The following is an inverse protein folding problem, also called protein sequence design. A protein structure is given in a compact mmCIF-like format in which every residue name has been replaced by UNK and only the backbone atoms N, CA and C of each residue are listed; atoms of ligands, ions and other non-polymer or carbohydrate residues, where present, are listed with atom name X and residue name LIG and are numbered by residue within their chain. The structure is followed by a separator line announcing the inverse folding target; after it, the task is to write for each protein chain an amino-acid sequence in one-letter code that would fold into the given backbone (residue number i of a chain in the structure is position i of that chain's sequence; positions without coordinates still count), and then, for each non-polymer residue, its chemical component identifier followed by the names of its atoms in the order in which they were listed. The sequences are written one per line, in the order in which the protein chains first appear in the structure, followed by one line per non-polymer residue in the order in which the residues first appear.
data_IF_192645585850
#
_entry.id   IF_192645585850
#
_cell.length_a   1.000
_cell.length_b   1.000
_cell.length_c   1.000
_cell.angle_alpha   90.00
_cell.angle_beta   90.00
_cell.angle_gamma   90.00
#
_symmetry.space_group_name_H-M   'P 1'
#
loop_
_entity.id
_entity.type
_entity.pdbx_description
1 polymer ?
#
# COMPACT_ATOMS: atom_id res chain seq x y z
N UNK A 1 -7.59 -0.95 -29.51
CA UNK A 1 -8.41 -1.82 -28.09
C UNK A 1 -8.28 -0.66 -27.14
N UNK A 2 -9.66 -0.41 -26.55
CA UNK A 2 -9.92 0.68 -25.19
C UNK A 2 -9.25 -0.68 -24.06
N UNK A 3 -8.80 0.38 -23.06
CA UNK A 3 -8.32 -0.28 -22.10
C UNK A 3 -9.51 0.31 -21.16
N UNK A 4 -10.15 -0.93 -20.06
CA UNK A 4 -10.36 -0.31 -18.71
C UNK A 4 -9.52 -0.75 -17.59
N UNK A 5 -9.54 0.40 -16.55
CA UNK A 5 -8.49 0.63 -15.45
C UNK A 5 -9.00 0.56 -14.03
N UNK A 6 -8.01 0.24 -13.27
CA UNK A 6 -8.62 0.46 -12.08
C UNK A 6 -6.84 0.50 -10.72
N UNK A 7 -6.83 1.44 -10.50
CA UNK A 7 -5.58 2.13 -9.45
C UNK A 7 -6.12 2.08 -8.22
N UNK A 8 -5.45 1.49 -7.75
CA UNK A 8 -5.19 0.69 -6.16
C UNK A 8 -4.05 2.08 -5.64
N UNK A 9 -3.81 2.83 -4.64
CA UNK A 9 -3.29 3.60 -3.79
C UNK A 9 -2.73 3.43 -2.04
N UNK A 10 -2.01 3.38 -1.89
CA UNK A 10 -1.58 3.16 -0.62
C UNK A 10 -0.87 4.65 -0.03
N UNK A 11 -1.24 5.46 1.43
CA UNK A 11 -0.46 6.22 1.69
C UNK A 11 -0.22 5.98 3.41
N UNK A 12 0.06 6.04 4.17
CA UNK A 12 0.74 6.36 5.31
C UNK A 12 0.97 7.69 5.37
N UNK A 13 -0.41 7.78 6.60
CA UNK A 13 -0.64 9.70 6.42
C UNK A 13 -0.30 10.21 7.87
N UNK A 14 0.50 9.10 8.82
CA UNK A 14 0.96 9.71 9.97
C UNK A 14 0.27 10.12 11.13
N UNK A 15 -1.09 10.15 11.06
CA UNK A 15 -1.80 11.67 11.62
C UNK A 15 -2.17 10.70 12.87
N UNK A 16 -2.38 9.51 13.46
CA UNK A 16 -2.60 8.70 14.53
C UNK A 16 -1.82 7.26 14.83
N UNK A 17 0.07 7.85 15.01
CA UNK A 17 0.43 6.70 14.97
C UNK A 17 0.62 5.99 16.56
N UNK A 18 1.01 4.85 16.72
CA UNK A 18 0.91 3.96 17.92
C UNK A 18 1.62 4.83 18.94
N UNK A 19 2.37 5.90 18.64
CA UNK A 19 2.95 6.60 19.78
C UNK A 19 2.37 7.39 20.48
N UNK A 20 2.02 8.76 19.75
CA UNK A 20 1.40 9.45 20.19
C UNK A 20 0.13 10.11 18.82
N UNK A 21 -0.80 10.73 19.10
CA UNK A 21 -1.60 11.38 17.90
C UNK A 21 -1.10 11.95 17.79
N UNK A 22 -1.44 12.81 16.82
CA UNK A 22 -1.19 14.04 16.25
C UNK A 22 -2.42 14.93 15.44
N UNK A 23 -3.70 13.91 15.38
CA UNK A 23 -4.86 14.65 15.15
C UNK A 23 -5.24 16.41 15.44
N UNK A 24 -4.85 16.55 16.01
CA UNK A 24 -4.85 17.98 16.96
C UNK A 24 -4.23 18.99 16.31
N UNK A 25 -3.19 18.14 15.44
CA UNK A 25 -2.56 19.44 14.70
C UNK A 25 -2.98 19.66 13.34
N UNK A 26 -3.97 18.81 12.92
CA UNK A 26 -3.91 18.26 11.32
C UNK A 26 -5.18 18.88 10.92
N UNK A 27 -5.32 20.36 9.78
CA UNK A 27 -6.02 20.39 8.80
C UNK A 27 -6.94 19.77 8.25
N UNK A 28 -8.12 19.12 8.83
CA UNK A 28 -8.54 17.86 8.15
C UNK A 28 -9.50 18.22 6.56
N UNK A 29 -9.30 19.70 6.14
CA UNK A 29 -10.03 20.19 5.29
C UNK A 29 -9.19 20.03 3.71
N UNK A 30 -7.70 20.57 4.25
CA UNK A 30 -6.48 20.08 3.62
C UNK A 30 -6.00 18.79 3.32
N UNK A 31 -6.15 17.82 4.54
CA UNK A 31 -5.83 16.93 4.61
C UNK A 31 -6.98 15.99 3.42
N UNK A 32 -8.13 16.34 3.57
CA UNK A 32 -9.27 15.75 2.46
C UNK A 32 -9.16 15.91 1.25
N UNK A 33 -8.61 17.25 0.93
CA UNK A 33 -8.09 17.68 -0.75
C UNK A 33 -6.80 16.93 -0.92
N UNK A 34 -6.02 16.72 -0.08
CA UNK A 34 -4.64 15.92 -0.60
C UNK A 34 -4.72 14.50 -0.87
N UNK A 35 -5.71 13.91 0.03
CA UNK A 35 -6.88 12.59 -0.26
C UNK A 35 -7.40 12.15 -1.14
N UNK A 36 -8.35 13.96 -1.97
CA UNK A 36 -8.80 13.28 -2.76
C UNK A 36 -8.34 13.68 -4.41
N UNK A 37 -7.10 14.25 -4.50
CA UNK A 37 -6.57 14.57 -5.25
C UNK A 37 -5.45 13.44 -5.88
N UNK A 38 -5.88 12.01 -4.88
CA UNK A 38 -5.31 10.56 -5.56
C UNK A 38 -6.56 10.34 -6.63
N UNK A 39 -7.38 10.47 -6.22
CA UNK A 39 -9.41 10.54 -7.09
C UNK A 39 -8.50 11.19 -8.26
N UNK A 40 -8.62 12.24 -8.23
CA UNK A 40 -8.79 13.51 -9.67
C UNK A 40 -7.52 13.46 -10.20
N UNK A 41 -6.23 13.37 -10.13
CA UNK A 41 -5.10 13.88 -10.39
C UNK A 41 -4.66 12.25 -11.01
N UNK A 42 -4.82 11.71 -9.91
CA UNK A 42 -3.56 10.17 -10.08
C UNK A 42 -4.44 9.27 -10.11
N UNK A 43 -5.87 9.53 -10.40
CA UNK A 43 -7.27 8.57 -11.03
C UNK A 43 -7.56 7.21 -10.42
N UNK A 44 -7.17 7.19 -8.79
CA UNK A 44 -7.43 6.03 -8.19
C UNK A 44 -8.79 6.08 -8.10
N UNK A 45 -8.96 4.42 -7.91
CA UNK A 45 -10.06 3.97 -7.72
C UNK A 45 -10.55 3.28 -6.24
N UNK A 46 -9.20 3.09 -5.49
CA UNK A 46 -8.76 2.69 -4.29
C UNK A 46 -7.71 3.15 -3.43
N UNK A 47 -7.94 3.79 -2.22
CA UNK A 47 -7.09 4.40 -1.53
C UNK A 47 -7.30 4.07 -0.23
N UNK A 48 -6.53 3.33 -0.07
CA UNK A 48 -5.92 3.06 1.32
C UNK A 48 -5.30 3.56 2.54
N UNK A 49 -5.33 3.97 3.66
CA UNK A 49 -4.61 5.13 4.42
C UNK A 49 -4.00 4.51 5.77
N UNK A 50 -3.27 4.56 6.53
CA UNK A 50 -2.99 3.73 7.57
C UNK A 50 -2.68 4.98 8.38
N UNK A 51 -2.25 4.57 9.96
CA UNK A 51 -1.88 5.18 11.08
C UNK A 51 -3.13 6.61 11.44
N UNK A 52 -4.52 6.17 11.09
CA UNK A 52 -5.89 6.71 11.68
C UNK A 52 -6.16 5.80 12.70
N UNK A 53 -6.74 6.71 13.98
CA UNK A 53 -7.96 6.34 14.82
C UNK A 53 -9.46 6.40 13.66
N UNK A 54 -10.22 5.79 14.54
CA UNK A 54 -11.84 5.86 14.33
C UNK A 54 -12.32 7.12 14.29
N UNK A 55 -11.65 8.19 15.35
CA UNK A 55 -12.14 9.83 15.27
C UNK A 55 -11.66 10.35 13.79
N UNK A 56 -10.21 10.60 13.34
CA UNK A 56 -10.24 10.78 11.90
C UNK A 56 -10.88 10.54 10.69
N UNK A 57 -10.98 9.02 10.87
CA UNK A 57 -12.11 8.84 9.81
C UNK A 57 -13.40 9.44 9.55
N UNK A 58 -13.87 9.45 11.11
CA UNK A 58 -15.58 9.75 10.63
C UNK A 58 -14.85 11.56 10.45
N UNK A 59 -13.56 12.25 10.98
CA UNK A 59 -13.62 13.50 10.34
C UNK A 59 -13.06 13.90 8.80
N UNK A 60 -12.62 12.66 7.78
CA UNK A 60 -12.37 12.45 6.93
C UNK A 60 -13.66 12.51 6.37
N UNK A 61 -14.72 11.28 6.80
CA UNK A 61 -16.09 10.56 5.89
C UNK A 61 -16.96 12.11 5.81
N UNK A 62 -16.97 13.11 7.08
CA UNK A 62 -17.82 14.39 6.90
C UNK A 62 -17.38 14.81 5.83
N UNK A 63 -16.20 15.02 5.10
CA UNK A 63 -15.56 15.99 4.14
C UNK A 63 -15.72 15.00 3.05
N UNK A 64 -16.30 14.02 2.95
CA UNK A 64 -16.20 13.16 1.63
C UNK A 64 -17.50 13.64 0.75
N UNK A 65 -17.41 13.72 -0.45
CA UNK A 65 -18.94 13.75 -1.24
C UNK A 65 -18.73 12.52 -2.16
N UNK A 66 -19.97 12.41 -2.76
CA UNK A 66 -20.38 11.20 -3.83
C UNK A 66 -19.41 11.91 -4.72
N UNK A 67 -18.79 10.59 -5.67
CA UNK A 67 -19.05 9.22 -5.18
C UNK A 67 -18.27 8.56 -4.39
N UNK A 68 -17.46 9.15 -3.63
CA UNK A 68 -16.21 8.66 -2.76
C UNK A 68 -17.38 8.35 -1.65
N UNK A 69 -16.63 6.99 -0.91
CA UNK A 69 -17.18 6.37 0.31
C UNK A 69 -15.84 6.01 1.14
N UNK A 70 -15.97 5.73 2.69
CA UNK A 70 -14.71 5.86 2.93
C UNK A 70 -15.46 4.50 3.96
N UNK A 71 -14.62 3.75 4.00
CA UNK A 71 -14.69 2.29 5.01
C UNK A 71 -13.40 1.90 5.79
N UNK A 72 -14.55 2.43 7.28
CA UNK A 72 -13.38 2.34 8.88
C UNK A 72 -13.18 0.85 8.76
N UNK A 73 -11.59 0.98 9.06
CA UNK A 73 -10.67 -0.53 9.11
C UNK A 73 -10.22 -0.53 10.78
N UNK A 74 -10.55 0.95 11.83
CA UNK A 74 -9.82 0.63 12.81
C UNK A 74 -10.23 -0.42 13.72
N UNK A 75 -9.81 -0.99 14.57
CA UNK A 75 -9.75 -1.88 15.46
C UNK A 75 -8.94 -2.34 16.18
N UNK A 76 -9.05 -2.53 17.82
CA UNK A 76 -8.69 -2.54 18.53
C UNK A 76 -8.66 -4.47 18.97
N UNK A 77 -7.23 -4.87 18.40
CA UNK A 77 -6.79 -6.39 19.01
C UNK A 77 -5.73 -6.83 20.14
N UNK A 78 -6.78 -7.17 21.44
CA UNK A 78 -5.40 -7.15 22.64
C UNK A 78 -4.78 -5.90 22.73
N UNK A 79 -2.69 -5.95 22.64
CA UNK A 79 -2.66 -4.54 23.37
C UNK A 79 -2.07 -3.76 21.88
N UNK A 80 -2.46 -4.29 20.80
CA UNK A 80 -2.37 -3.63 19.59
C UNK A 80 -3.73 -3.38 19.02
N UNK A 81 -3.73 -2.12 17.51
CA UNK A 81 -4.60 -1.62 17.25
C UNK A 81 -4.65 -2.48 15.60
N UNK A 82 -5.40 -2.32 14.42
CA UNK A 82 -5.58 -2.15 13.61
C UNK A 82 -6.09 -0.57 13.26
N UNK A 83 -5.31 0.02 11.94
CA UNK A 83 -5.43 1.62 12.05
C UNK A 83 -5.44 1.89 10.94
N UNK A 84 -6.39 1.74 9.83
CA UNK A 84 -6.09 1.66 8.26
C UNK A 84 -7.72 2.00 8.00
N UNK A 85 -8.24 2.23 6.46
CA UNK A 85 -9.27 2.72 6.36
C UNK A 85 -8.87 2.76 4.54
N UNK A 86 -10.15 2.69 4.21
CA UNK A 86 -10.33 2.79 2.52
C UNK A 86 -11.15 3.60 2.39
N UNK A 87 -10.81 4.52 1.12
CA UNK A 87 -11.54 5.68 0.51
C UNK A 87 -11.15 4.89 -0.61
N UNK A 88 -12.49 4.94 -1.36
CA UNK A 88 -12.81 4.51 -2.72
C UNK A 88 -14.49 5.13 -3.70
N UNK A 89 -14.06 5.06 -5.04
CA UNK A 89 -14.81 5.58 -5.98
C UNK A 89 -16.35 4.51 -5.87
N UNK A 90 -16.99 4.28 -5.55
CA UNK A 90 -18.11 3.71 -5.50
C UNK A 90 -19.04 3.70 -6.86
N UNK A 91 -18.82 4.30 -7.65
CA UNK A 91 -19.45 4.30 -8.83
C UNK A 91 -18.33 3.06 -10.09
N UNK A 92 -17.04 2.87 -9.67
CA UNK A 92 -16.54 1.25 -10.39
C UNK A 92 -16.25 0.74 -9.06
N UNK A 93 -16.12 0.55 -8.08
CA UNK A 93 -15.95 -0.38 -7.08
C UNK A 93 -16.91 -0.42 -5.95
N UNK A 94 -17.25 -1.58 -5.75
CA UNK A 94 -17.43 -1.80 -3.63
C UNK A 94 -16.39 -2.61 -3.20
N UNK A 95 -16.48 -2.03 -2.10
CA UNK A 95 -15.77 -2.89 -0.59
C UNK A 95 -15.90 -3.65 0.37
N UNK A 96 -15.60 -4.60 0.70
CA UNK A 96 -16.42 -4.78 2.35
C UNK A 96 -14.84 -5.72 2.79
N UNK A 97 -15.15 -5.47 4.02
CA UNK A 97 -14.13 -6.48 5.12
C UNK A 97 -13.95 -8.22 5.09
N UNK A 98 -13.37 -8.79 4.92
CA UNK A 98 -13.38 -10.69 5.35
C UNK A 98 -13.20 -10.73 6.73
N UNK A 99 -11.90 -10.18 6.76
CA UNK A 99 -10.95 -11.08 7.86
C UNK A 99 -10.00 -10.15 8.22
N UNK A 100 -9.34 -10.28 9.89
CA UNK A 100 -8.25 -9.86 10.60
C UNK A 100 -7.67 -10.76 10.29
N UNK A 101 -6.26 -10.83 9.81
CA UNK A 101 -5.26 -11.69 10.14
C UNK A 101 -4.13 -11.67 11.23
N UNK A 102 -4.18 -12.59 12.07
CA UNK A 102 -3.53 -12.14 13.51
C UNK A 102 -2.97 -13.41 13.66
N UNK A 103 -2.28 -13.76 14.35
CA UNK A 103 -1.29 -14.41 15.48
C UNK A 103 -1.38 -14.15 16.69
N UNK A 104 -1.40 -15.29 17.82
CA UNK A 104 -0.91 -15.08 19.06
C UNK A 104 0.49 -16.03 19.65
N UNK A 105 1.58 -14.79 19.88
CA UNK A 105 2.54 -15.46 20.28
C UNK A 105 3.07 -15.34 21.18
N UNK A 106 3.16 -15.88 22.17
CA UNK A 106 3.86 -15.71 23.65
C UNK A 106 3.08 -14.89 24.32
N UNK A 107 1.25 -14.58 24.27
CA UNK A 107 0.49 -13.46 25.41
C UNK A 107 0.47 -12.26 24.05
N UNK A 108 1.33 -12.34 22.61
CA UNK A 108 1.30 -10.77 21.74
C UNK A 108 0.90 -11.28 20.76
N UNK A 109 -0.41 -10.15 20.32
CA UNK A 109 -0.80 -10.14 19.03
C UNK A 109 -0.06 -9.74 17.88
N UNK A 110 0.41 -10.29 16.79
CA UNK A 110 0.73 -9.63 15.55
C UNK A 110 -0.30 -9.98 14.18
N UNK A 111 -0.40 -8.83 14.11
CA UNK A 111 -1.14 -8.14 13.12
C UNK A 111 -0.24 -8.28 11.68
N UNK A 112 -0.95 -9.15 10.67
CA UNK A 112 -0.59 -9.51 9.23
C UNK A 112 -1.21 -8.55 8.74
N UNK A 113 -2.64 -9.01 8.05
CA UNK A 113 -2.94 -7.64 7.38
C UNK A 113 -4.73 -8.00 7.80
N UNK A 114 -4.83 -6.70 7.08
CA UNK A 114 -6.78 -7.23 6.59
C UNK A 114 -7.26 -7.33 5.74
N UNK A 115 -7.96 -8.68 5.14
CA UNK A 115 -8.61 -9.41 4.15
C UNK A 115 -9.43 -8.17 3.83
N UNK A 116 -9.94 -7.52 2.42
CA UNK A 116 -10.74 -7.06 2.10
C UNK A 116 -11.38 -7.72 0.45
N UNK A 117 -12.65 -7.68 0.38
CA UNK A 117 -13.12 -8.02 -0.93
C UNK A 117 -13.31 -6.85 -1.67
N UNK A 118 -12.72 -6.81 -3.17
CA UNK A 118 -13.10 -5.99 -4.19
C UNK A 118 -13.73 -6.51 -5.22
N UNK A 119 -15.07 -5.46 -5.01
CA UNK A 119 -15.88 -6.05 -6.48
C UNK A 119 -15.93 -4.63 -7.38
N UNK A 120 -15.47 -5.25 -8.80
CA UNK A 120 -15.46 -4.29 -9.66
C UNK A 120 -16.57 -4.04 -10.68
N UNK A 121 -17.63 -3.17 -10.83
CA UNK A 121 -18.71 -2.84 -11.15
C UNK A 121 -19.30 -2.97 -12.50
N UNK A 122 -18.56 -3.42 -13.49
CA UNK A 122 -18.39 -3.05 -14.69
C UNK A 122 -19.10 -4.46 -15.06
N UNK A 123 -18.30 -5.88 -14.82
CA UNK A 123 -18.13 -6.84 -15.40
C UNK A 123 -18.06 -8.08 -14.14
N UNK A 124 -18.45 -7.02 -13.24
CA UNK A 124 -18.61 -7.94 -11.35
C UNK A 124 -17.08 -9.01 -11.21
N UNK A 125 -15.91 -8.28 -11.45
CA UNK A 125 -15.01 -9.52 -11.77
C UNK A 125 -14.24 -8.67 -9.99
N UNK A 126 -13.76 -9.77 -9.08
CA UNK A 126 -13.73 -9.79 -7.75
C UNK A 126 -12.34 -9.98 -7.48
N UNK A 127 -11.59 -9.07 -6.83
CA UNK A 127 -10.32 -9.37 -5.92
C UNK A 127 -10.30 -9.47 -4.95
N UNK A 128 -9.05 -10.17 -4.20
CA UNK A 128 -8.57 -10.13 -2.82
C UNK A 128 -8.00 -9.17 -2.74
N UNK A 129 -8.01 -7.99 -1.50
CA UNK A 129 -6.72 -6.96 -1.29
C UNK A 129 -6.73 -7.39 0.41
N UNK A 130 -5.22 -7.65 0.50
CA UNK A 130 -4.99 -7.33 2.12
C UNK A 130 -4.28 -6.62 2.43
N UNK A 131 -4.23 -5.40 3.41
CA UNK A 131 -3.84 -4.16 3.87
C UNK A 131 -3.28 -4.41 5.10
N UNK A 132 -1.65 -4.03 4.64
CA UNK A 132 -0.68 -4.14 5.83
C UNK A 132 0.14 -3.29 6.69
N UNK A 133 0.04 -2.95 7.97
CA UNK A 133 0.81 -1.86 8.26
C UNK A 133 1.57 -2.90 9.79
N UNK A 134 2.54 -2.97 9.17
CA UNK A 134 3.96 -4.23 9.72
C UNK A 134 4.30 -3.54 11.31
N UNK A 135 5.17 -4.05 12.44
CA UNK A 135 5.98 -3.31 13.08
C UNK A 135 7.21 -2.63 12.41
N UNK A 136 7.81 -1.41 13.37
CA UNK A 136 8.16 -0.38 12.60
C UNK A 136 9.64 -1.17 13.21
N UNK A 137 10.83 -0.96 12.39
CA UNK A 137 12.39 -0.96 12.72
C UNK A 137 12.54 -0.82 13.80
N UNK A 138 11.75 0.24 14.60
CA UNK A 138 12.16 1.18 15.93
C UNK A 138 12.65 0.29 17.10
N UNK A 139 12.15 -0.94 17.44
CA UNK A 139 11.77 -1.77 18.66
C UNK A 139 12.52 -3.18 18.08
N UNK A 140 13.30 -3.75 19.10
CA UNK A 140 14.43 -4.72 18.97
C UNK A 140 13.85 -6.04 17.92
N UNK A 141 12.11 -6.32 18.37
CA UNK A 141 11.61 -7.67 17.82
C UNK A 141 10.97 -7.65 16.64
N UNK A 142 11.09 -6.54 16.28
CA UNK A 142 10.41 -6.00 14.97
C UNK A 142 10.47 -6.83 14.20
N UNK A 143 11.75 -7.05 13.32
CA UNK A 143 12.18 -8.19 12.38
C UNK A 143 11.24 -9.72 12.68
N UNK A 144 11.29 -10.21 14.17
CA UNK A 144 10.41 -11.34 14.11
C UNK A 144 9.30 -11.25 13.93
N UNK A 145 8.67 -10.31 14.39
CA UNK A 145 6.82 -9.92 14.02
C UNK A 145 6.73 -10.03 12.61
N UNK A 146 7.71 -8.74 11.88
CA UNK A 146 7.67 -8.85 10.46
C UNK A 146 7.50 -10.46 9.88
N UNK A 147 8.64 -10.95 9.65
CA UNK A 147 8.87 -12.37 9.53
C UNK A 147 7.86 -13.21 9.71
N UNK A 148 6.92 -12.79 10.88
CA UNK A 148 5.72 -13.56 11.27
C UNK A 148 4.67 -13.12 10.46
N UNK A 149 4.81 -12.20 10.38
CA UNK A 149 3.65 -11.71 9.33
C UNK A 149 3.20 -11.94 8.06
N UNK A 150 4.36 -12.00 7.81
CA UNK A 150 4.78 -12.22 5.97
C UNK A 150 4.41 -13.97 6.04
N UNK A 151 5.04 -14.71 6.81
CA UNK A 151 4.00 -16.13 6.85
C UNK A 151 2.87 -16.10 6.77
N UNK A 152 2.17 -15.65 7.67
CA UNK A 152 0.79 -15.51 7.90
C UNK A 152 -0.08 -15.28 6.99
N UNK A 153 0.48 -14.32 6.53
CA UNK A 153 0.09 -13.13 5.52
C UNK A 153 0.05 -14.79 3.52
N UNK A 154 1.29 -14.64 3.62
CA UNK A 154 1.54 -15.48 2.77
C UNK A 154 0.43 -16.70 2.32
N UNK A 155 0.34 -17.79 3.60
CA UNK A 155 -0.60 -19.01 3.80
C UNK A 155 -1.98 -18.60 3.41
N UNK A 156 -2.39 -17.49 4.37
CA UNK A 156 -4.34 -16.95 3.59
C UNK A 156 -3.73 -16.70 1.99
N UNK A 157 -3.07 -16.12 1.19
CA UNK A 157 -3.02 -15.03 0.17
C UNK A 157 -2.76 -16.40 -0.75
N UNK A 158 -1.95 -17.30 -0.56
CA UNK A 158 -1.51 -18.59 -1.22
C UNK A 158 -2.92 -19.50 -1.08
N UNK A 159 -3.55 -19.63 -0.64
CA UNK A 159 -4.96 -20.43 -0.15
C UNK A 159 -5.91 -19.67 -1.52
N UNK A 160 -6.06 -18.53 -1.03
CA UNK A 160 -7.06 -17.89 -2.44
C UNK A 160 -6.25 -17.92 -3.96
N UNK A 161 -4.91 -17.58 -3.71
CA UNK A 161 -4.59 -17.52 -5.54
C UNK A 161 -4.64 -19.23 -6.00
N UNK A 162 -4.40 -20.13 -4.62
CA UNK A 162 -4.62 -21.58 -5.53
C UNK A 162 -6.56 -22.02 -5.58
N UNK A 163 -7.30 -21.15 -5.12
CA UNK A 163 -8.67 -20.81 -5.69
C UNK A 163 -9.17 -20.25 -6.54
N UNK A 164 -8.19 -19.99 -7.39
CA UNK A 164 -8.22 -18.77 -8.89
C UNK A 164 -8.47 -17.19 -8.27
N UNK A 165 -8.34 -16.37 -7.33
CA UNK A 165 -8.35 -15.52 -6.59
C UNK A 165 -6.79 -14.91 -7.10
N UNK A 166 -7.37 -13.29 -7.91
CA UNK A 166 -6.80 -12.47 -8.36
C UNK A 166 -6.24 -11.48 -6.76
N UNK A 167 -5.22 -12.13 -5.92
CA UNK A 167 -4.91 -11.28 -4.88
C UNK A 167 -3.57 -9.88 -5.17
N UNK A 168 -3.69 -8.55 -4.19
CA UNK A 168 -2.92 -7.70 -4.36
C UNK A 168 -2.80 -7.57 -2.99
N UNK A 169 -1.52 -6.73 -2.47
CA UNK A 169 -1.22 -6.79 -1.15
C UNK A 169 -0.69 -5.54 -1.10
N UNK A 170 -1.42 -4.45 -0.37
CA UNK A 170 -0.39 -3.20 -0.22
C UNK A 170 -0.19 -3.16 1.06
N UNK A 171 0.57 -2.14 1.70
CA UNK A 171 0.96 -1.94 2.76
C UNK A 171 2.38 -0.93 2.99
N UNK A 172 2.50 -0.27 4.27
CA UNK A 172 3.51 -0.22 5.18
C UNK A 172 4.48 -1.29 5.44
N UNK A 173 5.08 -1.73 5.05
CA UNK A 173 5.71 -3.49 5.19
C UNK A 173 7.00 -2.94 6.49
N UNK A 174 7.42 -1.65 6.61
CA UNK A 174 8.50 -1.42 7.60
C UNK A 174 9.80 -2.39 6.82
N UNK A 175 9.93 -2.53 5.81
CA UNK A 175 10.61 -3.94 5.19
C UNK A 175 11.03 -3.19 3.95
N UNK A 176 12.54 -3.33 3.04
CA UNK A 176 12.55 -3.23 1.63
C UNK A 176 11.83 -4.56 0.81
N UNK A 177 11.94 -3.96 -0.18
CA UNK A 177 11.36 -4.72 -1.10
C UNK A 177 12.67 -6.41 -1.41
N UNK A 178 13.96 -6.19 -1.00
CA UNK A 178 14.73 -6.79 -0.72
C UNK A 178 14.76 -7.88 0.15
N UNK A 179 14.07 -7.16 1.73
CA UNK A 179 14.04 -7.56 3.03
C UNK A 179 13.28 -9.32 3.04
N UNK A 180 14.30 -10.19 4.15
CA UNK A 180 13.53 -11.53 3.97
C UNK A 180 12.07 -11.71 4.24
N UNK A 181 11.76 -10.78 4.69
CA UNK A 181 10.10 -11.07 5.01
C UNK A 181 8.82 -10.81 4.01
N UNK A 182 9.69 -9.63 3.11
CA UNK A 182 8.97 -9.45 1.73
C UNK A 182 9.59 -11.05 0.42
N UNK A 183 10.78 -10.77 0.69
CA UNK A 183 11.50 -11.84 -0.78
C UNK A 183 10.98 -13.39 -0.49
N UNK A 184 11.46 -13.74 1.04
CA UNK A 184 11.49 -15.21 1.26
C UNK A 184 9.98 -15.81 1.74
N UNK A 185 9.69 -14.49 3.17
CA UNK A 185 8.66 -15.45 3.69
C UNK A 185 7.02 -15.11 2.93
N UNK A 186 7.14 -13.76 2.29
CA UNK A 186 5.66 -13.80 1.50
C UNK A 186 5.52 -13.78 0.16
N UNK A 187 7.18 -14.45 -0.26
CA UNK A 187 7.38 -14.94 -2.15
C UNK A 187 6.97 -13.67 -2.90
N UNK A 188 7.93 -12.68 -2.77
CA UNK A 188 7.42 -11.36 -3.15
C UNK A 188 8.41 -11.11 -4.00
N UNK A 189 8.61 -11.60 -5.53
CA UNK A 189 9.68 -11.49 -6.42
C UNK A 189 9.60 -10.66 -7.32
N UNK A 190 10.82 -10.05 -8.24
CA UNK A 190 10.95 -9.20 -8.81
C UNK A 190 11.31 -9.59 -10.25
N UNK A 191 11.57 -10.69 -10.58
CA UNK A 191 11.58 -11.75 -11.79
C UNK A 191 10.25 -12.30 -12.10
N UNK A 192 9.65 -11.21 -13.36
CA UNK A 192 8.59 -11.75 -14.48
C UNK A 192 8.68 -13.29 -15.11
N UNK A 193 9.79 -14.07 -15.05
CA UNK A 193 9.68 -15.30 -15.67
C UNK A 193 9.71 -16.07 -14.76
N UNK A 194 9.61 -15.99 -13.50
CA UNK A 194 9.46 -16.83 -12.29
C UNK A 194 8.18 -16.38 -11.61
N UNK A 195 7.70 -15.36 -11.53
CA UNK A 195 6.36 -15.01 -11.67
C UNK A 195 4.99 -15.80 -12.61
N UNK A 196 5.48 -15.37 -13.87
CA UNK A 196 4.80 -16.03 -14.62
C UNK A 196 5.12 -17.99 -14.49
N UNK A 197 5.90 -18.37 -13.78
CA UNK A 197 6.41 -19.63 -13.91
C UNK A 197 5.07 -20.41 -12.85
N UNK A 198 4.84 -19.79 -11.48
CA UNK A 198 4.49 -20.12 -10.55
C UNK A 198 3.56 -18.72 -10.39
N UNK A 199 2.08 -18.55 -10.96
CA UNK A 199 1.45 -17.86 -10.77
C UNK A 199 0.23 -17.86 -9.30
N UNK A 200 0.04 -19.06 -9.24
CA UNK A 200 -0.53 -19.17 -8.15
C UNK A 200 -0.05 -19.21 -6.28
N UNK A 201 2.12 -19.13 -6.61
CA UNK A 201 2.48 -19.33 -5.44
C UNK A 201 3.02 -17.74 -6.04
N UNK A 202 3.47 -17.14 -6.48
CA UNK A 202 4.47 -15.66 -6.17
C UNK A 202 3.84 -14.92 -6.31
N UNK A 203 4.61 -13.91 -5.58
CA UNK A 203 4.02 -11.91 -5.88
C UNK A 203 4.80 -11.25 -6.59
N UNK A 204 4.77 -10.60 -7.62
CA UNK A 204 5.40 -9.93 -8.37
C UNK A 204 5.32 -8.56 -7.37
N UNK A 205 6.52 -7.97 -7.16
CA UNK A 205 6.50 -6.96 -6.50
C UNK A 205 7.15 -6.02 -7.60
N UNK A 206 6.88 -4.82 -8.33
CA UNK A 206 7.52 -3.83 -9.07
C UNK A 206 8.70 -2.82 -8.46
N UNK A 207 8.31 -2.77 -7.04
CA UNK A 207 8.84 -1.41 -6.24
C UNK A 207 10.09 -1.43 -5.84
N UNK A 208 10.83 -2.68 -6.06
CA UNK A 208 12.27 -2.70 -6.10
C UNK A 208 13.29 -1.94 -7.14
N UNK A 209 12.18 -1.64 -8.37
CA UNK A 209 12.80 -0.16 -9.30
C UNK A 209 12.81 1.04 -8.44
N UNK A 210 12.47 1.25 -7.21
CA UNK A 210 11.75 2.71 -6.53
C UNK A 210 13.23 2.87 -5.52
N UNK A 211 14.48 1.59 -5.37
CA UNK A 211 15.07 1.67 -4.43
C UNK A 211 16.30 2.53 -4.99
N UNK A 212 16.08 3.30 -6.16
CA UNK A 212 17.68 3.30 -7.18
C UNK A 212 16.77 5.13 -7.19
N UNK A 213 18.04 6.12 -7.28
CA UNK A 213 18.01 7.52 -7.48
C UNK A 213 17.30 7.31 -8.81
N UNK A 214 16.58 8.66 -8.92
CA UNK A 214 16.10 9.11 -10.16
C UNK A 214 17.33 9.74 -11.05
N UNK A 215 18.10 10.14 -10.14
CA UNK A 215 19.80 10.98 -10.63
C UNK A 215 21.01 10.33 -10.82
N UNK A 216 21.84 10.05 -11.19
CA UNK A 216 22.82 10.22 -11.28
C UNK A 216 23.84 10.77 -10.66
N UNK A 217 24.63 10.46 -10.08
CA UNK A 217 25.39 11.02 -9.17
C UNK A 217 26.51 11.95 -9.58
N UNK A 218 26.56 13.27 -9.86
CA UNK A 218 27.60 14.23 -10.46
C UNK A 218 28.03 14.95 -9.44
N UNK A 219 29.44 14.82 -9.37
CA UNK A 219 30.58 15.54 -8.09
C UNK A 219 30.35 17.22 -8.48
N UNK A 220 30.04 17.97 -9.96
CA UNK A 220 29.89 19.25 -9.91
C UNK A 220 28.97 19.36 -9.93
N UNK A 221 27.64 18.50 -9.84
CA UNK A 221 26.38 19.43 -9.51
C UNK A 221 26.15 19.85 -7.47
N UNK A 222 27.12 19.45 -7.12
CA UNK A 222 27.15 19.65 -5.30
C UNK A 222 26.23 19.22 -4.95
N UNK A 223 25.66 20.25 -3.72
CA UNK A 223 25.10 19.85 -2.96
C UNK A 223 23.45 19.67 -3.77
N UNK A 224 22.97 20.23 -5.03
CA UNK A 224 21.72 20.02 -5.42
C UNK A 224 21.25 18.44 -5.85
N UNK A 225 22.46 17.85 -5.97
CA UNK A 225 21.88 16.04 -5.93
C UNK A 225 21.65 15.31 -4.83
N UNK A 226 20.29 15.87 -4.73
CA UNK A 226 19.35 15.09 -3.66
C UNK A 226 19.41 13.36 -4.02
N UNK A 227 19.40 12.95 -3.34
CA UNK A 227 19.33 11.14 -3.23
C UNK A 227 18.11 11.20 -2.90
N UNK A 228 16.64 11.08 -3.74
CA UNK A 228 15.44 11.05 -3.05
C UNK A 228 15.26 9.04 -3.99
N UNK A 229 14.71 8.39 -3.04
CA UNK A 229 14.47 6.67 -3.66
C UNK A 229 13.70 6.24 -2.56
N UNK A 230 12.91 5.81 -2.82
CA UNK A 230 11.43 4.94 -1.69
C UNK A 230 10.07 5.89 -1.70
N UNK A 231 9.27 5.37 -1.13
CA UNK A 231 8.53 6.01 0.06
C UNK A 231 8.41 6.63 1.02
N UNK A 232 9.40 6.15 2.07
CA UNK A 232 9.51 6.97 3.82
C UNK A 232 11.16 7.35 3.89
N UNK A 233 10.84 8.43 4.09
CA UNK A 233 12.74 9.32 4.49
C UNK A 233 12.22 9.45 6.11
N UNK A 234 14.12 9.14 6.76
CA UNK A 234 13.94 9.41 7.70
C UNK A 234 15.62 10.23 7.96
N UNK A 235 15.24 11.66 8.38
CA UNK A 235 16.32 11.99 7.99
C UNK A 235 17.71 11.56 9.46
N UNK A 236 17.38 11.21 10.29
CA UNK A 236 18.57 10.48 11.10
C UNK A 236 18.85 8.78 11.33
N UNK A 237 18.64 8.58 9.87
CA UNK A 237 18.88 7.37 9.51
C UNK A 237 20.30 6.67 9.31
N UNK A 238 21.10 6.08 9.76
CA UNK A 238 22.40 5.87 10.01
C UNK A 238 23.24 5.24 8.67
N UNK A 239 22.38 4.73 7.65
CA UNK A 239 22.50 3.87 6.34
C UNK A 239 22.08 4.69 5.42
N UNK A 240 20.28 4.92 5.04
CA UNK A 240 19.81 5.66 4.18
C UNK A 240 18.56 6.25 4.64
N UNK A 241 18.70 7.99 4.35
CA UNK A 241 17.61 8.50 5.14
C UNK A 241 16.57 8.02 4.22
N UNK A 242 16.50 7.18 3.04
CA UNK A 242 15.16 6.84 2.44
C UNK A 242 15.00 5.14 2.18
N UNK A 243 13.83 4.78 2.30
CA UNK A 243 13.53 3.32 2.42
C UNK A 243 12.18 3.55 1.45
N UNK A 244 11.84 2.04 0.68
CA UNK A 244 10.61 1.38 0.10
C UNK A 244 9.90 0.96 1.02
N UNK A 245 9.63 1.04 2.13
CA UNK A 245 8.30 0.54 2.98
C UNK A 245 7.09 0.26 2.81
N UNK A 246 6.42 1.46 1.74
CA UNK A 246 4.93 1.29 1.07
C UNK A 246 5.46 0.58 -0.18
N UNK A 247 4.68 -0.76 -0.24
CA UNK A 247 4.71 -1.13 -1.73
C UNK A 247 3.21 -1.59 -1.84
N UNK A 248 2.86 -2.47 -3.13
CA UNK A 248 1.61 -2.86 -3.80
C UNK A 248 2.24 -3.98 -4.50
N UNK A 249 2.28 -5.36 -4.21
CA UNK A 249 2.50 -6.75 -4.99
C UNK A 249 1.43 -7.08 -5.56
N UNK A 250 1.50 -7.61 -6.31
CA UNK A 250 0.67 -8.55 -7.29
C UNK A 250 0.61 -9.92 -7.73
N UNK A 251 -0.72 -10.80 -7.26
CA UNK A 251 -0.17 -12.05 -7.50
C UNK A 251 -0.07 -12.40 -8.87
N UNK A 252 0.73 -13.45 -9.15
CA UNK A 252 1.72 -13.82 -10.69
C UNK A 252 0.48 -14.10 -11.84
N UNK A 253 -1.10 -14.27 -11.20
CA UNK A 253 -1.94 -13.97 -12.13
C UNK A 253 -2.43 -12.67 -13.24
N UNK A 254 -1.82 -11.55 -12.92
CA UNK A 254 -1.95 -10.38 -13.22
C UNK A 254 -0.38 -10.04 -14.39
N UNK A 255 0.34 -11.14 -14.81
CA UNK A 255 1.52 -11.11 -15.72
C UNK A 255 1.21 -12.29 -16.53
N UNK A 256 -0.02 -12.05 -16.99
CA UNK A 256 -0.56 -12.51 -18.43
C UNK A 256 -1.49 -14.07 -18.66
N UNK A 257 -2.12 -14.09 -17.02
CA UNK A 257 -2.51 -15.69 -16.92
C UNK A 257 -4.41 -15.49 -17.06
N UNK A 258 -4.19 -14.19 -16.48
CA UNK A 258 -5.63 -13.65 -16.91
C UNK A 258 -5.86 -12.95 -17.62
N UNK A 259 -7.81 -12.06 -17.84
CA UNK A 259 -7.62 -11.03 -18.12
C UNK A 259 -7.18 -9.59 -18.01
N UNK A 260 -6.83 -9.83 -16.29
CA UNK A 260 -6.71 -8.47 -16.17
C UNK A 260 -5.06 -8.52 -15.63
N UNK A 261 -4.46 -7.49 -16.31
CA UNK A 261 -2.71 -7.61 -16.58
C UNK A 261 -2.31 -6.06 -15.40
N UNK A 262 -1.36 -6.27 -14.81
CA UNK A 262 -0.58 -5.51 -14.29
C UNK A 262 0.16 -4.28 -15.27
N UNK A 263 -0.34 -2.97 -15.17
CA UNK A 263 0.42 -1.74 -16.01
C UNK A 263 1.24 -1.32 -15.29
N UNK A 264 2.61 -2.27 -15.23
CA UNK A 264 3.75 -1.60 -14.23
C UNK A 264 4.64 0.14 -14.80
N UNK A 265 4.31 0.58 -15.96
CA UNK A 265 4.47 1.81 -16.15
C UNK A 265 3.90 3.06 -15.30
N UNK A 266 2.88 2.72 -15.04
CA UNK A 266 1.79 3.38 -14.39
C UNK A 266 1.51 3.21 -12.96
N UNK A 267 2.82 2.26 -12.38
CA UNK A 267 3.11 1.75 -11.12
C UNK A 267 3.98 2.47 -10.02
N UNK A 268 3.93 2.99 -8.98
CA UNK A 268 5.19 3.42 -8.72
C UNK A 268 4.70 4.07 -7.04
N UNK A 269 6.03 5.23 -7.11
CA UNK A 269 5.58 6.45 -5.80
C UNK A 269 5.43 7.56 -6.38
N UNK A 270 4.08 8.71 -6.20
CA UNK A 270 3.96 9.26 -6.15
C UNK A 270 4.70 10.49 -5.44
N UNK A 271 5.84 10.91 -6.22
CA UNK A 271 6.62 12.00 -5.56
C UNK A 271 7.03 12.83 -6.11
N UNK A 272 5.55 13.83 -6.75
CA UNK A 272 5.90 14.67 -7.28
C UNK A 272 4.85 15.61 -6.46
N UNK A 273 5.17 16.99 -7.11
CA UNK A 273 4.92 18.54 -6.40
C UNK A 273 4.53 18.76 -4.47
N UNK A 274 3.50 18.89 -3.77
CA UNK A 274 3.08 19.32 -2.86
C UNK A 274 3.72 17.62 -1.41
N UNK A 275 3.62 16.80 -2.26
CA UNK A 275 3.67 15.35 -1.97
C UNK A 275 5.24 15.35 -1.07
N UNK A 276 6.26 15.29 -2.25
CA UNK A 276 7.86 15.61 -1.55
C UNK A 276 8.12 16.22 -1.11
N UNK A 277 7.36 17.98 -1.55
CA UNK A 277 7.49 19.01 -0.57
C UNK A 277 7.44 18.64 0.95
N UNK A 278 6.01 18.14 1.33
CA UNK A 278 5.51 17.70 2.74
C UNK A 278 6.99 16.44 3.35
N UNK A 279 6.99 15.71 2.52
CA UNK A 279 8.04 14.80 3.51
C UNK A 279 9.66 14.78 3.94
N UNK A 280 9.95 16.53 3.18
CA UNK A 280 11.34 16.89 3.29
C UNK A 280 11.46 18.39 3.85
N UNK A 281 10.07 18.47 4.25
CA UNK A 281 10.08 19.21 5.17
C UNK A 281 10.15 19.19 6.85
N UNK A 282 10.98 19.46 7.61
CA UNK A 282 10.90 19.14 9.11
C UNK A 282 10.29 19.66 9.82
N UNK A 283 9.04 20.66 9.51
CA UNK A 283 7.79 20.86 10.35
C UNK A 283 6.55 19.77 10.00
N UNK A 284 6.66 19.17 8.55
CA UNK A 284 5.76 18.44 8.52
C UNK A 284 5.30 17.22 9.30
N UNK A 285 4.20 16.69 9.70
CA UNK A 285 3.76 15.65 10.27
C UNK A 285 3.78 14.09 9.21
N UNK A 286 3.94 14.29 8.27
CA UNK A 286 4.16 13.66 6.84
C UNK A 286 5.73 13.02 6.44
N UNK A 287 5.98 11.77 6.69
CA UNK A 287 7.28 10.91 6.23
C UNK A 287 7.23 9.56 5.40
N UNK A 288 6.04 9.69 4.80
CA UNK A 288 5.80 8.50 3.87
C UNK A 288 4.67 9.14 2.45
N UNK A 289 5.52 9.50 1.28
CA UNK A 289 4.68 9.05 -0.09
C UNK A 289 4.13 8.70 -0.09
N UNK A 290 2.60 8.62 -0.79
CA UNK A 290 2.13 7.85 -1.36
C UNK A 290 2.23 6.91 -2.64
N UNK A 291 1.86 5.86 -2.92
CA UNK A 291 2.23 4.77 -3.97
C UNK A 291 0.85 4.11 -4.22
N UNK A 292 1.32 4.01 -5.89
CA UNK A 292 0.22 3.41 -6.76
C UNK A 292 0.01 2.40 -7.84
N UNK A 293 -0.55 1.59 -8.01
CA UNK A 293 -0.58 0.49 -8.85
C UNK A 293 -1.87 0.43 -9.59
N UNK A 294 -1.52 0.14 -11.15
CA UNK A 294 -2.44 -0.30 -11.88
C UNK A 294 -2.94 -1.15 -12.10
N UNK A 295 -3.81 -2.02 -12.54
CA UNK A 295 -4.47 -2.95 -13.33
C UNK A 295 -5.09 -2.69 -14.55
N UNK A 296 -5.11 -3.76 -15.25
CA UNK A 296 -5.96 -3.12 -16.59
C UNK A 296 -6.42 -4.21 -17.24
N UNK A 297 -7.62 -4.06 -17.96
CA UNK A 297 -8.33 -5.40 -18.78
C UNK A 297 -8.89 -4.88 -20.31
N UNK A 298 -8.74 -5.66 -20.98
CA UNK A 298 -9.58 -5.20 -22.67
C UNK A 298 -10.75 -5.15 -22.45
N UNK A 299 -11.51 -3.13 -23.13
CA UNK A 299 -12.67 -3.12 -22.92
C UNK A 299 -13.35 -4.30 -24.18
N UNK A 300 -14.28 -5.21 -24.23
CA UNK A 300 -15.13 -5.75 -24.68
C UNK A 300 -16.25 -5.01 -24.63
N UNK A 301 -16.35 -4.89 -26.23
CA UNK A 301 -17.53 -3.76 -26.88
C UNK A 301 -18.49 -5.07 -27.27
N UNK A 302 -19.46 -4.53 -26.47
CA UNK A 302 -20.99 -5.30 -26.66
C UNK A 302 -21.18 -5.02 -27.88
N UNK A 303 -21.01 -5.11 -29.14
CA UNK A 303 -21.76 -5.01 -30.50
C UNK A 303 -22.99 -5.32 -30.52
#
# INVERSE_FOLDING_TARGET
MRLYNLRFAWWNIGISPAAASKSDMVDFDNLTTELLALFTVHRASLLAICEVSSSDVKEIAQRLSSPYKILDLTFKTGRTRFDTAIIYDSKKINVSHLKDLTSKIQGRTIKAAQKIKVIELKDGDEFVLYLCHWPSRLRGDGEAKRLRAADILYLDSSEEMSNGKLAIIMGDFNDNPYDVSIQNNLCALRCHDATRKYPMEIFYNPFWRKLVSKSNYNHLSGKQNKFHSGSHYYVSASQSNWHMFDQIMVSGGFLGSTKWHLQESETGVIDNGQYLTNILDNGSIYDHLPVICEITKPEVNNV
#
